data_IF_144195853772
#
_entry.id   IF_144195853772
#
_cell.length_a   1.000
_cell.length_b   1.000
_cell.length_c   1.000
_cell.angle_alpha   90.00
_cell.angle_beta   90.00
_cell.angle_gamma   90.00
#
_symmetry.space_group_name_H-M   'P 1'
#
loop_
_entity.id
_entity.type
_entity.pdbx_description
1 polymer ?
#
# COMPACT_ATOMS: atom_id res chain seq x y z
N UNK A 1 17.48 7.88 3.65
CA UNK A 1 16.15 7.82 3.55
C UNK A 1 15.97 8.89 2.39
N UNK A 2 15.19 8.16 1.21
CA UNK A 2 14.59 9.18 0.13
C UNK A 2 13.12 8.57 0.58
N UNK A 3 12.82 10.24 0.78
CA UNK A 3 11.23 10.31 1.25
C UNK A 3 10.64 11.39 0.21
N UNK A 4 9.38 11.37 0.40
CA UNK A 4 8.50 11.97 -1.05
C UNK A 4 7.38 12.73 0.03
N UNK A 5 7.07 12.26 0.98
CA UNK A 5 5.84 13.01 1.76
C UNK A 5 5.98 12.23 3.29
N UNK A 6 6.15 13.50 4.23
CA UNK A 6 5.34 12.90 5.47
C UNK A 6 4.63 13.64 6.07
N UNK A 7 3.09 13.15 6.26
CA UNK A 7 2.18 13.87 6.90
C UNK A 7 0.96 13.69 7.12
N UNK A 8 0.05 14.64 8.27
CA UNK A 8 -1.01 13.48 8.86
C UNK A 8 -2.23 13.65 8.24
N UNK A 9 -3.37 12.40 8.38
CA UNK A 9 -4.33 12.64 7.22
C UNK A 9 -5.12 11.18 8.18
N UNK A 10 -6.09 10.65 7.45
CA UNK A 10 -6.85 9.40 7.50
C UNK A 10 -6.68 8.31 6.70
N UNK A 11 -6.56 7.03 7.35
CA UNK A 11 -6.27 5.61 6.50
C UNK A 11 -7.62 5.79 5.87
N UNK A 12 -7.42 5.98 4.49
CA UNK A 12 -8.76 5.63 3.57
C UNK A 12 -8.73 4.09 3.35
N UNK A 13 -8.10 3.28 3.35
CA UNK A 13 -8.09 1.92 2.67
C UNK A 13 -7.86 0.81 3.60
N UNK A 14 -8.05 -0.71 3.32
CA UNK A 14 -7.87 -1.39 4.21
C UNK A 14 -8.17 -1.75 5.47
N UNK A 15 -8.08 -2.37 6.89
CA UNK A 15 -8.80 -2.59 7.72
C UNK A 15 -8.97 -2.08 8.48
N UNK A 16 -7.70 -0.93 8.52
CA UNK A 16 -7.61 0.58 9.12
C UNK A 16 -8.33 1.75 8.43
N UNK A 17 -9.18 1.44 7.87
CA UNK A 17 -10.06 2.86 7.55
C UNK A 17 -10.73 3.78 7.79
N UNK A 18 -10.49 4.99 8.07
CA UNK A 18 -11.53 6.06 8.83
C UNK A 18 -10.14 6.16 10.06
N UNK A 19 -9.59 5.55 10.41
CA UNK A 19 -8.36 5.58 11.63
C UNK A 19 -7.21 7.39 11.11
N UNK A 20 -7.30 8.10 11.99
CA UNK A 20 -5.90 8.93 12.33
C UNK A 20 -4.72 8.67 12.02
N UNK A 21 -4.18 8.71 10.84
CA UNK A 21 -2.45 8.49 10.97
C UNK A 21 -1.60 9.54 10.44
N UNK A 22 -0.28 9.06 10.49
CA UNK A 22 0.49 9.93 9.61
C UNK A 22 1.30 8.56 8.94
N UNK A 23 1.28 9.97 7.60
CA UNK A 23 1.95 8.63 6.33
C UNK A 23 3.34 9.48 6.33
N UNK A 24 3.95 8.03 6.13
CA UNK A 24 5.85 8.21 5.31
C UNK A 24 5.53 7.22 4.14
N UNK A 25 5.86 8.58 3.44
CA UNK A 25 5.74 8.14 1.83
C UNK A 25 7.24 8.28 1.11
N UNK A 26 7.57 6.81 1.01
CA UNK A 26 8.84 6.67 0.82
C UNK A 26 9.16 6.57 -1.30
N UNK A 27 10.43 7.11 -1.63
CA UNK A 27 10.38 7.30 -3.23
C UNK A 27 10.96 5.97 -3.60
N UNK A 28 10.79 5.63 -5.42
CA UNK A 28 11.29 5.05 -6.20
C UNK A 28 10.21 3.62 -6.06
N UNK A 29 9.99 2.81 -7.16
CA UNK A 29 8.97 2.20 -7.41
C UNK A 29 9.51 0.87 -8.24
N UNK A 30 9.52 -0.32 -8.19
CA UNK A 30 9.72 -1.15 -8.80
C UNK A 30 9.04 -1.73 -9.83
N UNK A 31 8.05 -1.25 -9.97
CA UNK A 31 7.12 -1.61 -10.67
C UNK A 31 6.41 -0.06 -11.30
N UNK A 32 5.69 -0.03 -12.79
CA UNK A 32 5.12 1.00 -13.40
C UNK A 32 3.77 1.06 -13.76
N UNK A 33 2.69 1.16 -12.92
CA UNK A 33 1.54 0.82 -13.10
C UNK A 33 0.72 2.09 -13.77
N UNK A 34 -0.36 1.42 -14.81
CA UNK A 34 -0.55 2.66 -15.95
C UNK A 34 -1.86 3.40 -15.29
N UNK A 35 -2.40 2.85 -13.86
CA UNK A 35 -3.56 3.08 -13.39
C UNK A 35 -2.36 4.10 -12.06
N UNK A 36 -1.39 4.01 -11.75
CA UNK A 36 -0.79 4.63 -10.44
C UNK A 36 -1.29 5.86 -10.21
N UNK A 37 -1.62 6.20 -9.15
CA UNK A 37 -2.25 7.84 -8.49
C UNK A 37 -1.25 8.64 -7.82
N UNK A 38 0.09 7.39 -7.34
CA UNK A 38 1.52 8.52 -7.05
C UNK A 38 2.55 8.32 -8.26
N UNK A 39 2.34 8.48 -9.22
CA UNK A 39 3.37 8.60 -10.25
C UNK A 39 4.87 9.32 -9.66
N UNK A 40 4.34 10.49 -9.22
CA UNK A 40 5.67 11.10 -8.52
C UNK A 40 6.28 10.80 -7.63
N UNK A 41 5.98 9.59 -7.09
CA UNK A 41 7.17 8.83 -6.67
C UNK A 41 8.23 8.14 -7.35
N UNK A 42 8.11 7.69 -8.45
CA UNK A 42 8.71 6.95 -9.25
C UNK A 42 8.92 7.21 -11.07
N UNK A 43 8.45 7.97 -11.36
CA UNK A 43 8.51 8.93 -13.47
C UNK A 43 9.20 9.67 -13.21
N UNK A 44 10.09 9.58 -13.10
CA UNK A 44 11.36 10.81 -13.31
C UNK A 44 11.50 10.94 -14.64
N UNK A 45 10.52 10.42 -15.45
CA UNK A 45 10.76 10.85 -17.13
C UNK A 45 9.52 12.13 -17.08
N UNK A 46 8.44 12.56 -16.22
CA UNK A 46 7.35 13.22 -16.17
C UNK A 46 7.84 14.02 -14.58
N UNK A 47 8.23 13.30 -13.66
CA UNK A 47 8.78 14.88 -12.32
C UNK A 47 10.11 14.67 -12.23
N UNK A 48 9.96 15.84 -11.74
CA UNK A 48 11.48 16.14 -11.09
C UNK A 48 11.99 15.44 -9.93
N UNK A 49 12.87 14.71 -10.03
CA UNK A 49 13.10 13.85 -8.73
C UNK A 49 13.89 14.94 -7.49
N UNK A 50 14.21 15.77 -7.68
CA UNK A 50 15.19 17.10 -7.10
C UNK A 50 13.89 17.85 -5.96
N UNK A 51 12.63 17.73 -6.49
CA UNK A 51 11.79 18.29 -6.23
C UNK A 51 10.64 17.76 -5.38
N UNK A 52 10.46 16.35 -5.57
CA UNK A 52 9.37 15.53 -5.75
C UNK A 52 10.37 14.72 -4.12
N UNK A 53 11.89 14.58 -4.52
CA UNK A 53 12.40 13.66 -3.24
C UNK A 53 12.77 14.62 -2.13
N UNK A 54 13.23 13.89 -1.17
CA UNK A 54 13.84 14.49 -0.19
C UNK A 54 14.88 13.58 0.36
N UNK A 55 16.25 14.01 0.93
CA UNK A 55 16.82 12.80 1.24
C UNK A 55 17.29 13.24 2.27
N UNK A 56 16.53 12.09 3.29
CA UNK A 56 16.34 12.44 5.14
C UNK A 56 17.20 11.53 5.85
N UNK A 57 17.48 12.08 6.73
CA UNK A 57 18.52 10.45 7.83
C UNK A 57 17.46 10.51 8.70
N UNK A 58 17.86 9.30 9.32
CA UNK A 58 16.75 8.64 10.38
C UNK A 58 16.31 9.20 11.19
N UNK A 59 16.89 10.02 11.72
CA UNK A 59 16.46 11.12 12.59
C UNK A 59 15.75 12.23 12.72
N UNK A 60 15.81 12.34 10.89
CA UNK A 60 15.14 13.52 10.14
C UNK A 60 13.67 13.19 10.14
N UNK A 61 13.39 11.65 9.67
CA UNK A 61 12.14 11.78 9.47
C UNK A 61 11.67 11.11 10.99
N UNK A 62 12.34 10.55 12.03
CA UNK A 62 12.17 10.21 13.43
C UNK A 62 11.40 11.55 13.60
N UNK A 63 12.00 12.72 13.72
CA UNK A 63 11.38 13.81 14.53
C UNK A 63 10.42 14.69 14.03
N UNK A 64 10.61 13.94 12.23
CA UNK A 64 8.98 14.72 11.52
C UNK A 64 7.76 14.10 11.78
N UNK A 65 8.12 12.61 12.07
CA UNK A 65 6.75 11.35 12.38
C UNK A 65 6.51 12.07 14.01
N UNK A 66 7.79 12.40 15.05
CA UNK A 66 7.05 12.55 16.48
C UNK A 66 6.27 13.77 16.28
N UNK A 67 6.46 15.12 16.04
CA UNK A 67 5.85 16.30 16.06
C UNK A 67 4.59 16.23 15.37
N UNK A 68 3.80 15.10 14.66
CA UNK A 68 2.80 15.44 14.20
C UNK A 68 1.82 14.72 15.47
N UNK A 69 2.67 14.15 16.29
CA UNK A 69 1.64 13.82 17.45
C UNK A 69 0.59 12.52 17.49
N UNK A 70 0.69 11.54 16.55
CA UNK A 70 -0.10 10.60 16.39
C UNK A 70 0.37 9.42 16.32
N UNK A 71 0.15 7.95 16.92
CA UNK A 71 1.15 6.95 17.21
C UNK A 71 0.50 6.16 16.00
N UNK A 72 0.00 6.14 14.66
CA UNK A 72 -0.36 5.29 13.91
C UNK A 72 0.46 6.02 12.83
N UNK A 73 1.28 4.97 12.44
CA UNK A 73 2.60 5.40 11.09
C UNK A 73 1.87 4.24 9.99
N UNK A 74 1.09 4.67 8.93
CA UNK A 74 1.29 4.46 8.14
C UNK A 74 2.61 4.31 6.76
N UNK A 75 3.50 3.54 6.66
CA UNK A 75 4.75 3.72 5.07
C UNK A 75 4.10 3.02 4.32
N UNK A 76 4.18 4.02 3.17
CA UNK A 76 3.60 3.89 2.06
C UNK A 76 4.71 4.02 0.58
N UNK A 77 5.04 4.17 -0.13
CA UNK A 77 6.07 4.94 -1.40
C UNK A 77 5.66 4.50 -2.32
N UNK A 78 6.31 5.04 -3.28
CA UNK A 78 6.62 3.71 -4.22
C UNK A 78 6.53 2.42 -3.86
N UNK A 79 7.72 2.14 -3.75
CA UNK A 79 8.43 0.50 -3.28
C UNK A 79 8.96 0.50 -1.95
N UNK A 80 7.95 0.61 -0.28
CA UNK A 80 8.93 0.89 0.87
C UNK A 80 9.98 0.19 1.14
N UNK A 81 9.60 -1.54 0.51
CA UNK A 81 10.34 -2.58 0.84
C UNK A 81 11.80 -2.25 0.06
N UNK A 82 12.03 -1.44 -1.35
CA UNK A 82 13.18 -0.87 -1.32
C UNK A 82 14.12 -0.23 -0.49
N UNK A 83 13.69 0.03 0.77
CA UNK A 83 14.12 1.19 1.67
C UNK A 83 13.90 0.38 3.23
N UNK A 84 14.18 -1.07 3.43
CA UNK A 84 13.74 -1.66 4.10
C UNK A 84 14.58 -1.44 5.21
N UNK A 85 15.76 -1.42 5.22
CA UNK A 85 16.97 -1.31 6.18
C UNK A 85 16.53 -0.20 7.18
N UNK A 86 16.96 0.95 6.33
CA UNK A 86 16.40 2.58 6.67
C UNK A 86 15.09 2.18 7.50
N UNK A 87 14.14 2.00 7.03
CA UNK A 87 12.65 1.45 8.07
C UNK A 87 12.91 0.70 9.00
N UNK A 88 13.84 -0.47 9.19
CA UNK A 88 13.56 -1.43 10.43
C UNK A 88 14.78 -0.26 11.50
N UNK A 89 15.62 0.06 10.73
CA UNK A 89 16.42 1.16 11.81
C UNK A 89 15.70 2.87 12.66
N UNK A 90 14.60 3.26 11.33
CA UNK A 90 13.74 4.09 12.13
C UNK A 90 12.85 3.45 13.17
N UNK A 91 12.09 2.40 12.84
CA UNK A 91 11.24 1.51 13.32
C UNK A 91 11.38 1.48 15.00
N UNK A 92 12.69 0.75 14.97
CA UNK A 92 13.40 0.27 16.13
C UNK A 92 13.49 1.76 17.56
N UNK A 93 13.52 2.76 17.15
CA UNK A 93 13.31 3.91 17.62
C UNK A 93 12.08 4.39 18.10
N UNK A 94 10.96 4.17 17.00
CA UNK A 94 9.18 4.30 17.42
C UNK A 94 8.45 3.07 18.00
N UNK A 95 9.20 1.85 17.74
CA UNK A 95 8.73 0.75 18.95
C UNK A 95 8.60 0.76 20.43
N UNK A 96 8.02 0.20 21.18
CA UNK A 96 6.79 -0.50 21.03
C UNK A 96 5.72 1.15 20.97
N UNK A 97 5.37 1.96 20.80
CA UNK A 97 4.71 3.31 21.07
C UNK A 97 3.76 3.58 20.71
N UNK A 98 4.44 3.13 18.44
CA UNK A 98 3.62 3.37 17.53
C UNK A 98 2.61 1.74 17.38
N UNK A 99 2.14 1.93 16.37
CA UNK A 99 1.08 1.21 15.72
C UNK A 99 1.26 1.00 14.08
N UNK A 100 1.86 0.81 13.37
CA UNK A 100 3.09 0.52 12.44
C UNK A 100 2.02 -0.32 11.04
N UNK A 101 1.54 0.05 10.24
CA UNK A 101 0.79 -0.30 8.79
C UNK A 101 2.41 0.03 7.94
N UNK A 102 2.69 -1.54 7.07
CA UNK A 102 2.90 -1.11 5.76
C UNK A 102 2.40 -1.43 4.29
N UNK A 103 1.99 -0.62 4.22
CA UNK A 103 1.47 -1.03 1.96
C UNK A 103 2.68 -1.04 1.18
N UNK A 104 2.86 -2.54 0.68
CA UNK A 104 3.72 -3.39 -0.46
C UNK A 104 2.79 -3.99 -1.59
N UNK A 105 3.72 -4.14 -2.70
CA UNK A 105 3.13 -4.21 -3.63
C UNK A 105 3.36 -6.13 -4.26
N UNK A 106 3.48 -6.20 -2.80
CA UNK A 106 4.00 -7.96 -2.53
C UNK A 106 5.37 -8.70 -3.69
N UNK A 107 6.46 -7.45 -4.38
CA UNK A 107 7.66 -8.31 -5.02
C UNK A 107 8.81 -8.32 -4.50
N UNK A 108 8.60 -7.85 -3.49
CA UNK A 108 10.43 -7.72 -2.29
C UNK A 108 9.93 -8.71 -1.07
N UNK A 109 10.51 -9.79 -0.74
CA UNK A 109 10.67 -10.42 0.93
C UNK A 109 11.32 -9.50 1.68
N UNK A 110 10.30 -8.67 3.01
CA UNK A 110 10.61 -8.21 4.28
C UNK A 110 11.74 -9.03 4.80
N UNK A 111 13.13 -8.49 5.25
CA UNK A 111 13.58 -8.92 6.15
C UNK A 111 13.18 -9.15 7.84
N UNK A 112 14.18 -9.86 8.62
CA UNK A 112 13.31 -9.94 10.05
C UNK A 112 12.94 -8.81 10.61
N UNK A 113 14.59 -8.05 10.52
CA UNK A 113 14.38 -6.75 11.55
C UNK A 113 13.01 -5.76 11.29
N UNK A 114 12.79 -5.65 10.18
CA UNK A 114 11.86 -4.68 9.67
C UNK A 114 10.29 -5.94 10.23
N UNK A 115 10.05 -7.09 9.89
CA UNK A 115 9.20 -8.05 9.71
C UNK A 115 8.66 -7.66 11.36
N UNK A 116 9.20 -8.12 12.66
CA UNK A 116 9.16 -7.90 14.03
C UNK A 116 8.82 -6.87 14.68
N UNK A 117 8.76 -5.68 13.39
CA UNK A 117 8.55 -4.16 14.15
C UNK A 117 6.91 -4.00 13.36
N UNK A 118 6.12 -4.51 12.31
CA UNK A 118 5.20 -4.23 11.52
C UNK A 118 4.05 -4.85 12.05
N UNK A 119 3.31 -4.16 12.95
CA UNK A 119 1.70 -4.81 13.24
C UNK A 119 1.16 -5.12 12.14
N UNK A 120 0.89 -4.79 11.01
CA UNK A 120 -0.08 -5.27 10.12
C UNK A 120 0.43 -4.80 8.96
N UNK A 121 0.33 -5.79 7.79
CA UNK A 121 0.89 -5.56 6.23
C UNK A 121 -0.66 -5.42 5.30
N UNK A 122 -0.62 -4.29 4.58
CA UNK A 122 -1.38 -4.47 3.77
C UNK A 122 -0.67 -4.32 2.59
N UNK A 123 -0.65 -5.76 1.89
CA UNK A 123 -0.27 -6.15 0.56
C UNK A 123 -1.11 -6.21 -1.04
N UNK A 124 -0.50 -5.17 -1.62
CA UNK A 124 -1.20 -5.18 -3.06
C UNK A 124 -0.37 -6.16 -4.32
N UNK A 125 -1.03 -7.00 -4.25
CA UNK A 125 -0.46 -7.80 -5.55
C UNK A 125 -1.10 -7.12 -6.32
N UNK A 126 0.06 -6.48 -7.84
CA UNK A 126 -0.36 -5.74 -9.05
C UNK A 126 -0.48 -7.28 -9.41
N UNK A 127 -2.14 -6.92 -10.02
CA UNK A 127 -2.62 -7.80 -11.47
C UNK A 127 -1.91 -8.11 -13.05
N UNK A 128 -2.60 -8.48 -13.63
CA UNK A 128 -2.80 -7.93 -15.87
C UNK A 128 -2.79 -6.29 -15.57
N UNK A 129 -4.18 -6.01 -15.19
CA UNK A 129 -4.55 -4.95 -15.05
C UNK A 129 -3.83 -3.71 -14.85
N UNK A 130 -2.79 -3.94 -14.19
CA UNK A 130 -1.56 -2.62 -13.67
C UNK A 130 -0.83 -2.42 -15.11
N UNK A 131 -0.83 -3.23 -16.12
CA UNK A 131 0.14 -3.26 -17.16
C UNK A 131 1.15 -3.44 -16.91
N UNK A 132 1.64 -4.23 -15.92
CA UNK A 132 3.00 -4.29 -16.11
C UNK A 132 3.33 -6.13 -16.48
N UNK A 133 4.14 -6.63 -16.72
CA UNK A 133 4.53 -7.75 -16.77
C UNK A 133 4.52 -8.76 -15.37
N UNK A 134 3.37 -9.71 -15.53
CA UNK A 134 3.11 -10.72 -14.54
C UNK A 134 4.30 -11.62 -13.83
N UNK A 135 5.35 -11.47 -14.50
CA UNK A 135 7.09 -11.99 -14.16
C UNK A 135 7.65 -11.17 -13.17
N UNK A 136 7.27 -10.06 -12.74
CA UNK A 136 7.56 -8.93 -12.05
C UNK A 136 6.64 -8.12 -11.54
N UNK A 137 5.40 -8.49 -11.29
CA UNK A 137 4.47 -8.66 -10.22
C UNK A 137 4.19 -9.85 -9.20
N UNK A 138 4.60 -11.03 -9.73
CA UNK A 138 4.17 -12.44 -9.00
C UNK A 138 5.73 -13.13 -8.62
N UNK A 139 5.73 -12.54 -7.00
CA UNK A 139 6.92 -13.42 -6.40
C UNK A 139 6.56 -13.79 -5.72
N UNK A 140 6.37 -15.49 -5.94
CA UNK A 140 6.26 -16.97 -5.30
C UNK A 140 6.26 -16.63 -3.89
N UNK A 141 8.02 -16.52 -3.80
CA UNK A 141 8.45 -16.11 -2.24
C UNK A 141 7.65 -15.04 -1.34
N UNK A 142 7.16 -14.21 -1.63
CA UNK A 142 6.78 -13.14 -1.37
C UNK A 142 5.00 -13.26 -0.55
N UNK A 143 4.27 -13.86 -1.87
CA UNK A 143 3.55 -14.31 -1.71
C UNK A 143 2.83 -15.78 -0.60
N UNK A 144 3.65 -16.77 -0.46
CA UNK A 144 3.92 -17.64 0.47
C UNK A 144 4.38 -16.72 1.69
N UNK A 145 5.11 -16.24 1.85
CA UNK A 145 5.48 -14.92 3.36
C UNK A 145 4.16 -14.28 3.86
N UNK A 146 3.94 -13.42 2.97
CA UNK A 146 2.73 -12.90 2.90
C UNK A 146 1.34 -13.68 3.82
N UNK A 147 1.40 -14.86 2.89
CA UNK A 147 -0.21 -15.65 3.15
C UNK A 147 0.15 -16.01 4.73
N UNK A 148 1.21 -16.24 4.78
CA UNK A 148 1.66 -17.45 6.46
C UNK A 148 1.39 -15.85 7.64
N UNK A 149 1.58 -15.26 7.09
CA UNK A 149 1.14 -14.02 8.29
C UNK A 149 0.24 -13.41 8.72
N UNK A 150 -0.15 -13.88 9.95
CA UNK A 150 -1.86 -13.57 10.57
C UNK A 150 -2.38 -12.07 10.42
N UNK A 151 -1.13 -11.21 10.75
CA UNK A 151 -1.54 -9.93 10.12
C UNK A 151 -1.46 -9.09 8.89
N UNK A 152 -1.73 -10.17 7.85
CA UNK A 152 -1.48 -9.63 6.63
C UNK A 152 -2.82 -9.64 5.87
N UNK A 153 -2.84 -8.59 5.02
CA UNK A 153 -4.31 -8.28 4.20
C UNK A 153 -4.08 -8.21 2.99
N UNK A 154 -4.50 -8.97 2.05
CA UNK A 154 -4.11 -8.75 0.61
C UNK A 154 -5.23 -8.05 -0.27
N UNK A 155 -4.98 -6.85 -0.44
CA UNK A 155 -6.01 -5.95 -1.02
C UNK A 155 -5.48 -5.76 -2.63
N UNK A 156 -6.36 -6.57 -3.65
CA UNK A 156 -6.42 -6.30 -4.90
C UNK A 156 -6.99 -5.39 -5.43
N UNK A 157 -6.43 -4.55 -6.59
CA UNK A 157 -7.30 -3.56 -7.60
C UNK A 157 -7.84 -4.09 -8.36
N UNK A 158 -9.31 -3.45 -8.59
CA UNK A 158 -10.40 -4.39 -9.82
C UNK A 158 -10.89 -3.05 -10.23
N UNK A 159 -10.75 -3.21 -11.74
CA UNK A 159 -11.40 -2.24 -12.66
C UNK A 159 -12.52 -2.98 -12.84
N UNK A 160 -12.84 -4.09 -13.14
CA UNK A 160 -14.41 -4.66 -13.45
C UNK A 160 -13.86 -6.35 -13.16
N UNK A 161 -15.35 -6.79 -13.18
CA UNK A 161 -15.05 -8.58 -13.09
C UNK A 161 -14.47 -9.55 -13.35
N UNK A 162 -13.53 -9.17 -14.58
CA UNK A 162 -12.54 -9.95 -15.76
C UNK A 162 -11.15 -10.44 -15.15
N UNK A 163 -10.91 -9.10 -13.62
CA UNK A 163 -9.72 -9.43 -12.87
C UNK A 163 -10.49 -10.74 -11.69
N UNK A 164 -10.85 -11.28 -11.48
CA UNK A 164 -11.96 -11.48 -10.48
C UNK A 164 -11.12 -13.51 -10.45
N UNK A 165 -10.81 -13.85 -11.87
CA UNK A 165 -10.41 -14.88 -12.30
C UNK A 165 -8.90 -14.99 -11.63
N UNK A 166 -8.08 -14.05 -12.21
CA UNK A 166 -6.59 -14.33 -11.58
C UNK A 166 -6.28 -14.06 -10.33
N UNK A 167 -7.37 -12.92 -9.45
CA UNK A 167 -7.36 -13.24 -8.19
C UNK A 167 -7.48 -14.35 -7.45
N UNK A 168 -8.73 -14.87 -7.88
CA UNK A 168 -8.78 -16.38 -7.73
C UNK A 168 -8.04 -17.30 -7.81
N UNK A 169 -6.93 -17.00 -8.69
CA UNK A 169 -6.00 -17.79 -8.97
C UNK A 169 -4.78 -17.62 -8.05
N UNK A 170 -4.20 -16.69 -7.59
CA UNK A 170 -3.40 -16.68 -7.01
C UNK A 170 -3.64 -16.94 -4.82
N UNK A 171 -5.19 -16.18 -4.84
CA UNK A 171 -5.98 -16.96 -3.32
C UNK A 171 -5.16 -18.45 -3.12
N UNK A 172 -5.72 -19.13 -4.96
CA UNK A 172 -6.00 -20.36 -4.25
C UNK A 172 -4.22 -20.78 -4.66
N UNK A 173 -3.73 -20.41 -5.08
CA UNK A 173 -1.75 -21.10 -6.12
C UNK A 173 -1.10 -20.70 -4.47
N UNK A 174 -1.55 -19.39 -3.37
CA UNK A 174 -0.66 -19.37 -2.57
C UNK A 174 -1.48 -19.36 -1.05
N UNK A 175 -2.81 -20.11 -1.09
CA UNK A 175 -3.75 -20.74 -0.01
C UNK A 175 -3.75 -19.10 0.68
N UNK A 176 -4.18 -18.00 0.42
CA UNK A 176 -4.64 -17.09 1.27
C UNK A 176 -5.76 -17.05 1.95
N UNK A 177 -6.09 -16.99 2.99
CA UNK A 177 -7.24 -17.08 3.54
C UNK A 177 -8.67 -16.08 3.16
N UNK A 178 -9.24 -16.45 2.71
CA UNK A 178 -10.49 -15.60 1.56
C UNK A 178 -11.19 -14.06 2.49
N UNK A 179 -10.86 -14.68 3.94
CA UNK A 179 -11.14 -13.29 5.12
C UNK A 179 -10.19 -12.74 4.81
N UNK A 180 -8.92 -12.76 4.48
CA UNK A 180 -7.84 -11.42 4.17
C UNK A 180 -7.75 -11.09 3.18
N UNK A 181 -8.49 -11.51 2.15
CA UNK A 181 -8.78 -10.63 0.68
C UNK A 181 -9.46 -9.86 0.93
N UNK A 182 -9.42 -8.58 0.27
CA UNK A 182 -9.85 -7.26 -0.30
C UNK A 182 -10.03 -7.03 -1.30
N UNK A 183 -11.61 -6.44 -1.95
CA UNK A 183 -11.23 -6.35 -3.62
C UNK A 183 -11.51 -4.34 -3.24
N UNK A 184 -10.16 -3.54 -3.33
CA UNK A 184 -10.60 -2.27 -4.10
C UNK A 184 -10.28 -1.72 -4.77
N UNK A 185 -11.57 -0.65 -5.59
CA UNK A 185 -11.52 -0.18 -6.77
C UNK A 185 -10.58 0.66 -7.37
N UNK A 186 -10.44 0.20 -8.64
CA UNK A 186 -9.64 0.90 -9.62
C UNK A 186 -10.37 2.43 -9.69
N UNK A 187 -9.75 3.54 -9.21
CA UNK A 187 -10.84 4.69 -9.48
C UNK A 187 -9.65 5.89 -8.68
N UNK A 188 -9.63 6.87 -9.19
CA UNK A 188 -8.42 7.97 -8.90
C UNK A 188 -9.34 9.25 -8.73
N UNK A 189 -10.32 9.53 -9.30
CA UNK A 189 -11.37 10.16 -8.89
C UNK A 189 -12.99 10.20 -8.10
N UNK A 190 -13.16 11.08 -7.72
CA UNK A 190 -14.69 10.72 -7.00
C UNK A 190 -15.59 10.35 -8.15
N UNK A 191 -15.64 11.00 -9.28
CA UNK A 191 -16.82 10.73 -10.33
C UNK A 191 -16.58 8.70 -10.49
N UNK A 192 -15.44 8.63 -10.12
CA UNK A 192 -14.64 7.21 -10.89
C UNK A 192 -15.42 6.34 -9.38
N UNK A 193 -15.35 6.84 -8.55
CA UNK A 193 -15.36 6.12 -7.07
C UNK A 193 -16.69 5.71 -6.89
N UNK A 194 -17.66 6.62 -7.28
CA UNK A 194 -19.44 6.81 -7.50
C UNK A 194 -19.93 5.90 -8.53
N UNK A 195 -19.32 5.99 -9.36
CA UNK A 195 -19.38 4.89 -10.26
C UNK A 195 -19.27 3.43 -10.76
N UNK A 196 -17.83 3.11 -9.78
CA UNK A 196 -17.71 1.87 -9.64
C UNK A 196 -17.55 0.92 -8.38
N UNK A 197 -17.69 1.85 -7.22
CA UNK A 197 -17.74 0.88 -6.25
C UNK A 197 -18.69 0.19 -5.61
N UNK A 198 -20.09 0.92 -6.19
CA UNK A 198 -20.91 -0.14 -5.97
C UNK A 198 -20.92 -1.60 -6.37
N UNK A 199 -20.43 -1.45 -8.26
CA UNK A 199 -20.19 -2.97 -8.58
C UNK A 199 -18.95 -3.42 -8.19
N UNK A 200 -17.95 -2.93 -7.40
CA UNK A 200 -16.64 -4.01 -7.02
C UNK A 200 -17.42 -4.57 -5.73
N UNK A 201 -17.98 -3.81 -5.02
CA UNK A 201 -18.64 -4.20 -3.41
C UNK A 201 -19.68 -4.82 -3.52
N UNK A 202 -20.14 -5.81 -4.77
CA UNK A 202 -21.11 -6.53 -5.05
C UNK A 202 -20.51 -7.51 -5.83
N UNK A 203 -19.07 -7.69 -6.40
CA UNK A 203 -18.46 -8.87 -6.42
C UNK A 203 -17.39 -9.36 -5.40
N UNK A 204 -17.25 -8.49 -4.48
CA UNK A 204 -16.69 -8.66 -3.14
C UNK A 204 -17.44 -9.56 -2.42
N UNK A 205 -18.84 -9.31 -2.16
CA UNK A 205 -19.95 -9.97 -1.84
C UNK A 205 -20.20 -11.26 -2.50
N UNK A 206 -20.20 -11.33 -3.66
CA UNK A 206 -20.49 -12.73 -4.47
C UNK A 206 -19.08 -13.59 -4.45
N UNK A 207 -17.90 -13.39 -4.23
CA UNK A 207 -16.89 -13.79 -4.18
C UNK A 207 -16.44 -14.34 -2.58
N UNK A 208 -17.03 -13.80 -1.57
CA UNK A 208 -16.75 -13.97 -0.32
C UNK A 208 -15.28 -13.43 0.26
N UNK A 209 -15.05 -12.42 -0.55
CA UNK A 209 -14.13 -11.18 0.22
C UNK A 209 -14.60 -9.89 0.36
N UNK A 210 -13.55 -9.41 1.11
CA UNK A 210 -13.78 -8.00 1.87
C UNK A 210 -14.04 -7.15 0.54
N UNK A 211 -14.62 -5.85 0.85
CA UNK A 211 -14.74 -4.60 -0.04
C UNK A 211 -13.82 -3.54 0.60
N UNK A 212 -12.42 -2.95 0.18
CA UNK A 212 -11.87 -1.83 0.72
C UNK A 212 -12.44 -0.44 -0.21
N UNK A 213 -12.91 0.43 0.68
CA UNK A 213 -12.73 1.81 0.19
C UNK A 213 -11.77 2.57 -0.43
N UNK A 214 -11.48 3.65 -0.88
CA UNK A 214 -10.92 4.84 -1.36
C UNK A 214 -11.41 5.74 -0.76
N UNK A 215 -11.44 6.07 0.70
CA UNK A 215 -12.20 6.75 1.18
C UNK A 215 -11.45 8.20 1.09
N UNK A 216 -10.49 8.67 0.75
CA UNK A 216 -9.29 9.84 0.83
C UNK A 216 -9.87 10.51 -0.62
N UNK A 217 -9.77 9.58 -1.73
CA UNK A 217 -9.94 9.34 -2.88
C UNK A 217 -12.03 10.40 -2.91
N UNK A 218 -12.35 9.58 -2.29
CA UNK A 218 -13.85 10.07 -1.88
C UNK A 218 -13.84 11.56 -1.56
N UNK A 219 -13.23 12.02 -0.22
CA UNK A 219 -13.51 12.46 0.07
C UNK A 219 -12.53 14.29 -0.71
N UNK A 220 -11.64 13.34 -0.80
CA UNK A 220 -10.43 15.21 -0.94
C UNK A 220 -10.01 14.51 -2.95
N UNK A 221 -10.78 13.65 -3.65
CA UNK A 221 -9.85 13.56 -4.81
C UNK A 221 -8.35 13.17 -4.73
N UNK A 222 -8.15 13.74 -5.79
CA UNK A 222 -6.67 13.49 -6.00
C UNK A 222 -5.68 14.18 -5.01
N UNK A 223 -5.83 14.56 -4.28
CA UNK A 223 -5.26 16.33 -3.33
C UNK A 223 -4.38 15.05 -3.11
N UNK A 224 -2.92 15.90 -2.96
CA UNK A 224 -1.65 14.85 -2.24
C UNK A 224 -1.87 15.62 -0.36
N UNK A 225 -1.29 14.28 0.31
CA UNK A 225 -1.02 14.79 1.48
C UNK A 225 -2.34 14.94 2.19
N UNK A 226 -3.54 14.84 2.02
CA UNK A 226 -5.03 14.30 2.59
C UNK A 226 -5.58 12.94 2.98
#
# INVERSE_FOLDING_TARGET
MQVNEIFKSIQGEGPNFGKPAIFLRTAQCNLKCTWCDTKYTWDWKNYDFQKEVKEMTIDEVKDAILDLEIKHLVITGGEPLLQQDDLADLLSFLKPDFYVEVETNCTILPNKMLTDLIDQWNVSPKTQNSGNPLELCENNECYYFFANQENCFFKYVVENESDIPEIKKFVTKYNIPENRVQLMTQASTKEEISMKEKSISELAKLHNFSFSPRLHVAMWGSQRGK
#
